data_IF_317328457658
#
_entry.id   IF_317328457658
#
_cell.length_a   1.000
_cell.length_b   1.000
_cell.length_c   1.000
_cell.angle_alpha   90.00
_cell.angle_beta   90.00
_cell.angle_gamma   90.00
#
_symmetry.space_group_name_H-M   'P 1'
#
loop_
_entity.id
_entity.type
_entity.pdbx_description
1 polymer ?
#
# COMPACT_ATOMS: atom_id res chain seq x y z
N UNK A 1 -3.33 -2.09 2.93
CA UNK A 1 -4.53 -2.72 2.23
C UNK A 1 -4.61 -1.88 1.16
N UNK A 2 -5.19 -2.66 -0.16
CA UNK A 2 -5.87 -2.68 -1.65
C UNK A 2 -7.15 -1.66 -0.75
N UNK A 3 -7.45 -0.62 -1.54
CA UNK A 3 -8.84 -0.20 -1.39
C UNK A 3 -10.06 -1.56 -2.25
N UNK A 4 -10.27 -1.81 -1.65
CA UNK A 4 -11.74 -2.87 -2.24
C UNK A 4 -12.64 -2.24 -3.56
N UNK A 5 -12.52 -2.40 -4.44
CA UNK A 5 -13.07 -1.75 -5.73
C UNK A 5 -15.12 -2.27 -5.63
N UNK A 6 -15.28 -1.00 -5.55
CA UNK A 6 -17.14 -0.93 -6.04
C UNK A 6 -17.51 -1.75 -7.29
N UNK A 7 -18.30 -2.75 -7.07
CA UNK A 7 -18.78 -3.64 -8.30
C UNK A 7 -19.31 -2.31 -9.34
N UNK A 8 -19.33 -3.09 -11.23
CA UNK A 8 -19.91 -1.52 -11.39
C UNK A 8 -21.31 -1.10 -11.58
N UNK A 9 -22.18 -1.99 -10.85
CA UNK A 9 -23.61 -1.54 -9.93
C UNK A 9 -23.58 -1.74 -8.41
N UNK A 10 -22.86 -0.96 -7.62
CA UNK A 10 -23.00 -1.04 -6.74
C UNK A 10 -24.72 -1.48 -5.44
N UNK A 11 -24.49 -1.93 -4.98
CA UNK A 11 -25.60 -2.05 -4.24
C UNK A 11 -25.53 -1.63 -2.96
N UNK A 12 -26.46 -0.28 -2.53
CA UNK A 12 -26.26 0.42 -1.02
C UNK A 12 -26.94 -0.65 -0.01
N UNK A 13 -27.99 -1.71 -0.10
CA UNK A 13 -28.13 -2.60 0.90
C UNK A 13 -27.23 -3.64 1.17
N UNK A 14 -26.66 -4.12 0.10
CA UNK A 14 -25.61 -5.04 0.41
C UNK A 14 -24.28 -4.64 0.91
N UNK A 15 -23.88 -3.18 1.09
CA UNK A 15 -22.81 -2.76 1.32
C UNK A 15 -23.50 -2.43 3.46
N UNK A 16 -25.09 -2.48 3.54
CA UNK A 16 -25.41 -1.86 5.03
C UNK A 16 -25.39 -3.51 5.66
N UNK A 17 -25.52 -4.91 4.68
CA UNK A 17 -25.37 -6.17 5.27
C UNK A 17 -23.54 -6.04 5.61
N UNK A 18 -22.88 -5.92 4.94
CA UNK A 18 -21.72 -5.95 5.28
C UNK A 18 -20.44 -5.23 6.25
N UNK A 19 -21.71 -4.38 6.80
CA UNK A 19 -21.62 -3.61 8.22
C UNK A 19 -22.15 -3.93 9.37
N UNK A 20 -23.65 -4.86 9.00
CA UNK A 20 -23.95 -5.68 9.88
C UNK A 20 -22.73 -7.62 10.08
N UNK A 21 -22.32 -7.52 9.00
CA UNK A 21 -21.63 -8.66 9.59
C UNK A 21 -20.44 -8.50 9.86
N UNK A 22 -19.61 -7.49 9.59
CA UNK A 22 -18.79 -7.00 10.51
C UNK A 22 -19.06 -7.15 12.51
N UNK A 23 -20.10 -6.05 12.53
CA UNK A 23 -20.20 -6.23 13.94
C UNK A 23 -20.41 -7.39 14.63
N UNK A 24 -21.33 -8.25 13.75
CA UNK A 24 -21.17 -10.08 13.94
C UNK A 24 -19.33 -10.80 14.21
N UNK A 25 -19.14 -10.57 13.09
CA UNK A 25 -17.64 -10.97 13.03
C UNK A 25 -16.82 -10.68 14.46
N UNK A 26 -16.97 -9.50 14.62
CA UNK A 26 -16.51 -8.57 15.85
C UNK A 26 -16.76 -9.06 17.46
N UNK A 27 -18.37 -9.72 17.66
CA UNK A 27 -18.74 -10.35 18.79
C UNK A 27 -18.33 -12.03 18.61
N UNK A 28 -18.07 -12.42 17.44
CA UNK A 28 -17.22 -13.52 17.47
C UNK A 28 -15.91 -13.80 17.63
N UNK A 29 -14.96 -12.70 17.96
CA UNK A 29 -13.63 -12.40 18.32
C UNK A 29 -12.84 -12.48 16.92
N UNK A 30 -13.46 -12.95 15.82
CA UNK A 30 -12.47 -13.06 14.57
C UNK A 30 -11.15 -11.97 14.48
N UNK A 31 -9.96 -12.75 14.37
CA UNK A 31 -8.79 -12.00 14.01
C UNK A 31 -8.85 -11.35 12.84
N UNK A 32 -9.50 -11.74 11.85
CA UNK A 32 -9.46 -10.69 10.77
C UNK A 32 -9.96 -9.67 10.72
N UNK A 33 -11.38 -9.50 11.49
CA UNK A 33 -11.93 -8.19 11.62
C UNK A 33 -11.22 -7.12 12.88
N UNK A 34 -10.45 -7.62 13.64
CA UNK A 34 -9.76 -6.37 14.01
C UNK A 34 -8.75 -5.65 13.27
N UNK A 35 -8.09 -6.87 12.26
CA UNK A 35 -7.25 -6.31 11.73
C UNK A 35 -8.00 -5.18 10.50
N UNK A 36 -9.17 -5.40 9.98
CA UNK A 36 -9.84 -4.19 9.53
C UNK A 36 -10.19 -3.23 9.87
N UNK A 37 -10.73 -3.24 11.23
CA UNK A 37 -11.12 -1.93 11.82
C UNK A 37 -9.65 -0.95 12.02
N UNK A 38 -8.91 -2.16 13.13
CA UNK A 38 -7.36 -1.27 12.96
C UNK A 38 -6.97 -0.62 11.41
N UNK A 39 -7.31 -1.30 10.12
CA UNK A 39 -6.73 -0.26 8.97
C UNK A 39 -7.53 0.40 8.83
N UNK A 40 -9.00 0.41 8.71
CA UNK A 40 -9.62 1.77 8.36
C UNK A 40 -10.84 2.37 8.89
N UNK A 41 -10.40 2.07 10.49
CA UNK A 41 -11.19 3.13 11.26
C UNK A 41 -10.31 4.06 11.88
N UNK A 42 -10.16 5.14 11.80
CA UNK A 42 -9.15 6.72 12.25
C UNK A 42 -9.42 6.15 13.69
N UNK A 43 -10.36 5.64 14.39
CA UNK A 43 -10.14 5.53 16.03
C UNK A 43 -8.82 4.34 16.13
N UNK A 44 -9.18 3.56 15.80
CA UNK A 44 -8.54 2.16 15.84
C UNK A 44 -7.18 1.59 15.68
N UNK A 45 -6.80 2.94 14.59
CA UNK A 45 -5.53 2.74 14.34
C UNK A 45 -3.79 2.16 14.93
N UNK A 46 -3.88 2.32 15.79
CA UNK A 46 -3.19 1.82 16.97
C UNK A 46 -3.43 1.06 18.66
N UNK A 47 -4.70 0.08 17.92
CA UNK A 47 -5.30 -0.19 18.87
C UNK A 47 -4.82 -2.16 19.05
N UNK A 48 -4.85 -2.38 20.13
CA UNK A 48 -4.46 -3.93 19.93
C UNK A 48 -5.78 -4.49 19.53
N UNK A 49 -5.74 -5.88 19.24
CA UNK A 49 -6.83 -6.67 19.19
C UNK A 49 -8.36 -7.03 20.04
N UNK A 50 -7.29 -7.08 21.53
CA UNK A 50 -8.59 -6.63 22.68
C UNK A 50 -8.62 -5.87 22.42
N UNK A 51 -8.20 -4.35 22.56
CA UNK A 51 -9.00 -3.34 22.52
C UNK A 51 -9.80 -2.97 21.61
N UNK A 52 -9.86 -3.55 20.69
CA UNK A 52 -10.84 -3.58 19.55
C UNK A 52 -12.09 -4.37 19.91
N UNK A 53 -11.99 -5.70 20.44
CA UNK A 53 -12.89 -6.29 20.80
C UNK A 53 -13.56 -5.65 21.88
N UNK A 54 -12.83 -5.12 22.80
CA UNK A 54 -13.97 -4.63 24.03
C UNK A 54 -14.76 -3.21 23.82
N UNK A 55 -13.50 -2.13 23.10
CA UNK A 55 -14.75 -0.92 22.87
C UNK A 55 -16.03 -1.47 21.88
N UNK A 56 -16.63 -0.37 22.57
CA UNK A 56 -17.86 -0.07 21.89
C UNK A 56 -17.96 0.04 20.34
N UNK A 57 -18.48 -0.11 19.52
CA UNK A 57 -18.47 -0.63 17.98
C UNK A 57 -19.77 -0.49 17.50
N UNK A 58 -20.24 0.96 16.97
CA UNK A 58 -21.87 1.26 16.68
C UNK A 58 -21.83 0.88 15.11
N UNK A 59 -23.00 0.52 14.48
CA UNK A 59 -23.29 0.36 13.10
C UNK A 59 -22.26 1.18 12.59
N UNK A 60 -22.73 2.98 12.71
CA UNK A 60 -21.83 3.74 12.21
C UNK A 60 -20.59 3.47 11.87
N UNK A 61 -19.57 3.26 13.09
CA UNK A 61 -18.24 3.03 12.86
C UNK A 61 -18.07 1.52 11.74
N UNK A 62 -18.99 0.83 12.07
CA UNK A 62 -18.61 -0.35 11.19
C UNK A 62 -18.95 0.02 9.79
N UNK A 63 -20.08 0.78 9.62
CA UNK A 63 -20.35 1.61 8.66
C UNK A 63 -19.81 2.51 7.49
N UNK A 64 -19.01 3.29 8.69
CA UNK A 64 -17.55 3.79 8.27
C UNK A 64 -16.26 3.30 7.59
N UNK A 65 -15.96 2.08 8.74
CA UNK A 65 -15.03 0.91 8.06
C UNK A 65 -15.00 0.66 6.94
N UNK A 66 -16.23 0.08 6.41
CA UNK A 66 -16.21 -0.47 5.22
C UNK A 66 -16.57 0.75 4.18
N UNK A 67 -16.68 2.06 4.23
CA UNK A 67 -16.77 2.88 3.50
C UNK A 67 -15.47 3.33 3.03
N UNK A 68 -14.57 3.43 3.76
CA UNK A 68 -13.15 4.10 3.91
C UNK A 68 -12.51 2.31 3.38
N UNK A 69 -12.83 1.17 3.24
CA UNK A 69 -12.60 -0.02 2.70
C UNK A 69 -12.72 0.00 1.18
N UNK A 70 -13.56 0.73 0.73
CA UNK A 70 -13.90 0.66 -0.68
C UNK A 70 -13.24 2.32 -1.06
N UNK A 71 -12.60 3.25 -0.94
CA UNK A 71 -12.33 4.36 -0.79
C UNK A 71 -12.35 5.37 -0.39
N UNK A 72 -14.10 5.96 0.49
CA UNK A 72 -14.30 6.33 0.81
C UNK A 72 -14.39 6.95 2.37
N UNK A 73 -14.11 8.32 2.18
CA UNK A 73 -13.67 9.18 3.51
C UNK A 73 -14.96 9.00 4.61
N UNK A 74 -15.83 8.82 4.28
CA UNK A 74 -17.49 8.52 4.89
C UNK A 74 -18.53 7.60 4.26
N UNK A 75 -19.50 6.81 5.39
CA UNK A 75 -20.23 6.43 4.42
C UNK A 75 -21.42 7.48 3.76
N UNK A 76 -21.70 8.37 4.17
CA UNK A 76 -22.54 9.48 3.32
C UNK A 76 -22.01 9.80 2.35
N UNK A 77 -20.94 9.80 1.72
CA UNK A 77 -19.93 9.73 0.77
C UNK A 77 -19.96 8.79 -0.12
N UNK A 78 -19.62 7.56 0.61
CA UNK A 78 -20.33 6.25 -0.24
C UNK A 78 -21.79 6.30 -0.51
N UNK A 79 -22.98 6.66 0.13
CA UNK A 79 -23.83 6.32 -0.38
C UNK A 79 -24.61 7.59 -1.52
N UNK A 80 -23.49 9.29 -1.08
CA UNK A 80 -24.39 10.30 -2.25
C UNK A 80 -23.58 9.37 -3.74
N UNK A 81 -22.38 8.89 -3.87
CA UNK A 81 -22.09 8.22 -4.62
C UNK A 81 -22.83 6.99 -5.47
N UNK A 82 -23.19 6.68 -4.80
CA UNK A 82 -23.97 5.28 -5.35
C UNK A 82 -25.64 6.21 -6.01
N UNK A 83 -25.71 7.23 -5.20
CA UNK A 83 -27.31 7.80 -5.52
C UNK A 83 -27.29 8.53 -6.33
N UNK A 84 -26.02 9.40 -6.89
CA UNK A 84 -26.20 10.37 -7.12
C UNK A 84 -24.42 11.14 -7.46
N UNK A 85 -23.95 9.93 -8.44
CA UNK A 85 -22.31 9.87 -9.27
C UNK A 85 -21.81 11.45 -9.79
N UNK A 86 -20.89 12.08 -9.65
CA UNK A 86 -20.61 13.04 -10.30
C UNK A 86 -19.76 12.95 -11.61
N UNK A 87 -19.27 13.47 -12.35
CA UNK A 87 -18.18 13.53 -12.96
C UNK A 87 -16.83 12.62 -12.36
N UNK A 88 -16.16 13.17 -11.29
CA UNK A 88 -15.02 12.60 -10.36
C UNK A 88 -15.48 11.36 -9.77
N UNK A 89 -16.63 11.29 -9.31
CA UNK A 89 -17.22 9.76 -8.90
C UNK A 89 -16.93 8.30 -10.21
N UNK A 90 -17.03 9.03 -11.24
CA UNK A 90 -16.72 7.59 -12.38
C UNK A 90 -15.83 6.77 -11.86
N UNK A 91 -15.56 6.05 -11.63
CA UNK A 91 -14.31 4.88 -10.93
C UNK A 91 -13.95 3.99 -12.36
N UNK A 92 -14.98 4.27 -13.79
CA UNK A 92 -14.93 3.24 -14.77
C UNK A 92 -14.33 4.37 -15.85
N UNK A 93 -13.86 5.52 -15.38
CA UNK A 93 -12.91 6.43 -16.52
C UNK A 93 -11.77 6.35 -15.59
N UNK A 94 -10.62 6.78 -16.50
CA UNK A 94 -9.63 7.22 -15.98
C UNK A 94 -9.61 8.62 -15.28
N UNK A 95 -8.73 8.77 -14.21
CA UNK A 95 -8.54 9.73 -13.95
C UNK A 95 -8.40 11.03 -14.54
N UNK A 96 -7.84 11.60 -15.44
CA UNK A 96 -7.39 12.83 -16.22
C UNK A 96 -9.04 12.93 -16.73
N UNK A 97 -9.56 11.55 -17.25
CA UNK A 97 -11.33 11.71 -17.83
C UNK A 97 -12.07 12.49 -16.81
N UNK A 98 -11.92 12.28 -15.50
CA UNK A 98 -13.03 12.92 -14.15
C UNK A 98 -12.12 14.07 -13.48
N UNK A 99 -11.24 15.04 -14.17
CA UNK A 99 -11.24 15.89 -13.93
C UNK A 99 -11.95 17.17 -14.49
N UNK A 100 -12.95 17.70 -13.23
CA UNK A 100 -14.35 18.55 -14.07
C UNK A 100 -13.57 20.10 -14.23
N UNK A 101 -13.11 20.45 -13.73
CA UNK A 101 -12.26 21.75 -13.84
C UNK A 101 -11.11 21.93 -14.94
N UNK A 102 -11.68 22.56 -16.11
CA UNK A 102 -11.10 22.77 -17.38
C UNK A 102 -9.99 22.96 -17.60
N UNK A 103 -9.71 24.05 -16.61
CA UNK A 103 -8.19 24.61 -17.07
C UNK A 103 -7.20 23.69 -16.18
N UNK A 104 -7.70 23.63 -15.17
CA UNK A 104 -7.18 21.80 -15.00
C UNK A 104 -6.62 20.69 -15.28
N UNK A 105 -7.44 20.04 -15.85
CA UNK A 105 -7.52 18.72 -17.46
C UNK A 105 -7.38 19.63 -18.34
N UNK A 106 -6.71 20.73 -18.65
CA UNK A 106 -5.81 21.41 -20.10
C UNK A 106 -4.45 20.94 -19.98
N UNK A 107 -3.89 21.54 -18.29
CA UNK A 107 -2.82 21.16 -17.72
C UNK A 107 -2.07 19.58 -17.76
N UNK A 108 -3.20 18.79 -17.94
CA UNK A 108 -2.75 17.55 -17.75
C UNK A 108 -3.00 16.98 -19.13
N UNK A 109 -3.67 17.34 -19.47
CA UNK A 109 -3.53 16.78 -21.26
C UNK A 109 -2.25 17.23 -22.07
N UNK A 110 -1.76 18.73 -21.70
CA UNK A 110 -0.17 19.18 -22.63
C UNK A 110 0.66 18.15 -21.49
N UNK A 111 0.89 17.96 -20.52
CA UNK A 111 1.39 16.95 -19.62
C UNK A 111 1.64 15.77 -20.05
N UNK A 112 0.80 15.26 -20.75
CA UNK A 112 0.71 13.90 -21.14
C UNK A 112 0.61 13.79 -22.66
N UNK A 113 0.68 15.18 -23.13
CA UNK A 113 1.01 14.81 -24.07
C UNK A 113 2.59 15.40 -24.97
N UNK A 114 3.23 15.86 -23.94
CA UNK A 114 4.79 16.34 -23.59
C UNK A 114 4.73 17.62 -24.00
N UNK A 115 3.89 18.89 -23.73
CA UNK A 115 3.99 19.85 -25.01
C UNK A 115 4.67 20.71 -24.20
N UNK A 116 5.89 20.90 -23.97
CA UNK A 116 6.81 22.04 -23.18
C UNK A 116 6.31 23.03 -23.35
N UNK A 117 5.86 23.83 -24.35
CA UNK A 117 5.42 25.32 -24.80
C UNK A 117 4.47 25.87 -24.04
N UNK A 118 2.89 24.68 -24.55
CA UNK A 118 2.14 24.92 -24.73
C UNK A 118 1.62 24.80 -22.57
N UNK A 119 2.28 23.66 -22.31
CA UNK A 119 2.58 23.46 -20.60
C UNK A 119 2.64 24.91 -20.22
N UNK A 120 4.24 25.61 -20.73
CA UNK A 120 4.27 26.55 -20.09
C UNK A 120 3.85 28.31 -20.07
N UNK A 121 3.18 28.26 -21.31
CA UNK A 121 2.28 29.14 -21.59
C UNK A 121 0.88 28.96 -20.70
N UNK A 122 0.65 28.01 -20.69
CA UNK A 122 -0.42 28.16 -19.81
C UNK A 122 -0.52 27.99 -18.38
N UNK A 123 0.52 27.68 -17.53
CA UNK A 123 0.80 27.96 -16.28
C UNK A 123 1.07 29.27 -16.15
N UNK A 124 2.08 30.01 -17.54
CA UNK A 124 2.21 31.49 -16.97
C UNK A 124 0.77 32.01 -17.23
N UNK A 125 -0.24 31.81 -18.09
CA UNK A 125 -1.45 32.46 -17.56
C UNK A 125 -1.93 31.90 -16.50
N UNK A 126 -2.29 30.83 -15.80
CA UNK A 126 -2.67 30.36 -14.78
C UNK A 126 -1.96 29.76 -13.19
N UNK A 127 -1.37 30.94 -12.99
CA UNK A 127 0.15 30.50 -12.20
C UNK A 127 -0.13 30.01 -10.92
N UNK A 128 -1.83 30.18 -10.34
CA UNK A 128 -2.22 29.17 -8.93
C UNK A 128 -2.17 28.05 -9.32
N UNK A 129 -2.20 26.84 -10.21
CA UNK A 129 -2.79 26.16 -10.97
C UNK A 129 -1.74 25.26 -10.36
N UNK A 130 -0.48 25.15 -10.19
CA UNK A 130 0.59 24.22 -9.16
C UNK A 130 -0.07 24.10 -8.15
N UNK A 131 -0.51 24.74 -7.28
CA UNK A 131 -1.39 24.99 -6.03
C UNK A 131 -2.74 24.39 -6.12
N UNK A 132 -3.31 23.99 -7.29
CA UNK A 132 -4.52 23.22 -7.14
C UNK A 132 -4.51 21.90 -6.85
N UNK A 133 -5.74 21.54 -6.45
CA UNK A 133 -6.32 20.23 -6.14
C UNK A 133 -7.08 19.88 -6.81
N UNK A 134 -7.10 18.72 -7.40
CA UNK A 134 -8.43 17.91 -7.99
C UNK A 134 -8.56 16.72 -7.31
N UNK A 135 -10.44 16.42 -6.83
CA UNK A 135 -10.77 15.74 -5.79
C UNK A 135 -10.87 14.42 -6.77
N UNK A 136 -10.92 13.19 -6.63
CA UNK A 136 -11.24 11.93 -6.58
C UNK A 136 -11.75 10.88 -5.54
N UNK A 137 -12.90 11.09 -5.53
CA UNK A 137 -13.27 10.15 -4.70
C UNK A 137 -13.80 8.48 -4.86
N UNK A 138 -13.08 7.66 -3.75
CA UNK A 138 -13.30 6.13 -4.30
C UNK A 138 -11.69 5.91 -5.02
N UNK A 139 -11.80 4.34 -4.97
CA UNK A 139 -10.99 3.47 -5.61
C UNK A 139 -9.28 3.66 -4.67
N UNK A 140 -8.64 4.26 -4.90
CA UNK A 140 -7.40 4.18 -4.79
C UNK A 140 -6.84 5.57 -3.46
N UNK A 141 -5.78 5.48 -3.58
CA UNK A 141 -4.83 6.66 -2.87
C UNK A 141 -4.57 8.23 -3.56
N UNK A 142 -4.29 7.94 -5.08
CA UNK A 142 -4.74 8.92 -5.54
C UNK A 142 -6.06 10.00 -5.41
N UNK A 143 -6.46 10.21 -3.93
CA UNK A 143 -8.02 10.92 -4.45
C UNK A 143 -7.76 12.79 -4.05
N UNK A 144 -6.24 13.51 -3.92
CA UNK A 144 -6.25 15.01 -4.31
C UNK A 144 -5.57 15.22 -4.62
N UNK A 145 -4.68 14.67 -5.96
CA UNK A 145 -3.26 15.53 -6.11
C UNK A 145 -3.52 16.34 -6.87
N UNK A 146 -2.04 17.32 -6.99
CA UNK A 146 -1.84 18.39 -7.49
C UNK A 146 -1.15 17.72 -9.18
N UNK A 147 -1.66 19.33 -9.70
CA UNK A 147 -0.40 18.75 -11.35
C UNK A 147 0.71 18.00 -11.28
N UNK A 148 1.36 18.09 -10.76
CA UNK A 148 2.89 17.39 -10.20
C UNK A 148 3.05 16.28 -10.00
N UNK A 149 2.01 15.94 -9.29
CA UNK A 149 1.65 14.09 -9.10
C UNK A 149 1.13 13.33 -10.32
N UNK A 150 1.00 13.82 -11.70
CA UNK A 150 0.32 13.46 -13.00
C UNK A 150 1.37 12.41 -13.75
N UNK A 151 2.47 13.33 -13.26
CA UNK A 151 4.08 12.86 -14.36
C UNK A 151 4.45 11.89 -13.29
N UNK A 152 3.82 10.88 -12.30
CA UNK A 152 4.17 9.49 -12.39
C UNK A 152 3.41 8.83 -12.79
N UNK A 153 2.42 8.64 -13.55
CA UNK A 153 1.87 7.96 -14.04
C UNK A 153 1.22 6.78 -13.23
N UNK A 154 1.21 7.26 -11.74
CA UNK A 154 0.80 6.45 -10.46
C UNK A 154 -0.23 7.14 -9.91
N UNK A 155 -1.42 6.89 -9.99
CA UNK A 155 -2.06 5.26 -10.98
C UNK A 155 -1.88 5.10 -12.05
N UNK A 156 -1.69 4.44 -12.57
CA UNK A 156 -1.66 4.06 -14.09
C UNK A 156 -3.02 4.52 -14.90
N UNK A 157 -2.96 5.20 -15.82
CA UNK A 157 -3.73 6.14 -16.71
C UNK A 157 -3.60 5.68 -18.12
N UNK A 158 -2.20 5.82 -18.70
CA UNK A 158 -1.77 5.61 -20.12
C UNK A 158 -1.17 4.23 -20.14
N UNK A 159 -0.63 4.04 -19.30
CA UNK A 159 0.58 2.79 -19.28
C UNK A 159 1.89 3.06 -19.93
N UNK A 160 2.24 4.25 -20.59
CA UNK A 160 3.31 5.30 -20.61
C UNK A 160 3.40 6.81 -20.60
N UNK A 161 5.09 7.17 -20.66
CA UNK A 161 5.28 8.83 -20.28
C UNK A 161 5.55 8.99 -21.57
N UNK A 162 5.39 10.72 -21.41
CA UNK A 162 6.07 11.11 -22.54
C UNK A 162 7.87 11.06 -22.75
N UNK A 163 8.72 11.13 -23.53
CA UNK A 163 9.82 10.73 -23.73
C UNK A 163 10.70 11.87 -22.92
N UNK A 164 10.22 13.00 -23.06
CA UNK A 164 10.02 14.41 -22.64
C UNK A 164 9.53 14.65 -20.79
N UNK A 165 9.56 13.67 -20.34
CA UNK A 165 8.86 13.67 -18.96
C UNK A 165 9.37 14.61 -18.16
N UNK A 166 11.15 14.00 -17.92
CA UNK A 166 11.65 15.14 -17.45
C UNK A 166 11.94 16.76 -17.21
N UNK A 167 11.72 17.38 -18.78
CA UNK A 167 11.49 18.03 -19.34
C UNK A 167 10.33 18.83 -18.52
N UNK A 168 9.42 17.82 -19.22
CA UNK A 168 8.01 18.57 -18.87
C UNK A 168 7.59 18.78 -17.24
N UNK A 169 8.29 17.90 -16.21
CA UNK A 169 8.41 17.94 -14.66
C UNK A 169 9.09 19.24 -14.22
N UNK A 170 10.11 19.62 -15.07
CA UNK A 170 11.54 20.81 -15.03
C UNK A 170 10.03 22.41 -14.88
N UNK A 171 9.54 22.00 -15.97
CA UNK A 171 8.49 22.96 -16.04
C UNK A 171 7.39 23.55 -15.34
N UNK A 172 7.07 22.47 -14.34
CA UNK A 172 6.18 22.24 -13.29
C UNK A 172 6.96 22.70 -12.35
N UNK A 173 7.70 21.87 -11.98
CA UNK A 173 8.64 22.26 -10.52
C UNK A 173 9.03 23.76 -10.69
N UNK A 174 9.51 24.74 -11.81
CA UNK A 174 9.53 26.10 -11.96
C UNK A 174 8.53 26.93 -12.04
N UNK A 175 7.78 26.34 -11.92
CA UNK A 175 6.45 26.90 -11.18
C UNK A 175 5.94 27.45 -9.66
N UNK A 176 6.80 26.32 -9.07
CA UNK A 176 6.66 26.88 -7.42
C UNK A 176 6.18 25.99 -6.99
N UNK A 177 5.79 24.68 -7.26
CA UNK A 177 4.60 23.61 -6.38
C UNK A 177 4.69 23.48 -4.93
N UNK A 178 3.65 23.35 -4.24
CA UNK A 178 4.24 23.12 -2.62
C UNK A 178 5.26 21.83 -2.66
N UNK A 179 6.02 21.85 -1.39
CA UNK A 179 6.61 21.03 -0.60
C UNK A 179 6.29 19.38 -0.60
N UNK A 180 5.18 19.34 -0.47
CA UNK A 180 4.52 18.57 0.11
C UNK A 180 3.71 18.02 -1.55
N UNK A 181 3.60 18.53 -2.56
CA UNK A 181 3.54 18.04 -4.03
C UNK A 181 4.77 17.40 -4.24
N UNK A 182 5.63 17.84 -3.84
CA UNK A 182 7.29 17.91 -4.26
C UNK A 182 7.64 16.42 -3.72
N UNK A 183 7.37 15.69 -2.53
CA UNK A 183 7.55 14.94 -1.46
C UNK A 183 6.42 13.57 -1.93
N UNK A 184 5.36 14.20 -2.16
CA UNK A 184 4.21 12.66 -2.79
C UNK A 184 4.60 12.59 -3.74
N UNK A 185 4.77 13.64 -5.00
CA UNK A 185 5.22 13.34 -6.56
C UNK A 185 6.26 11.96 -6.43
N UNK A 186 7.33 12.46 -5.58
CA UNK A 186 8.79 11.58 -4.86
C UNK A 186 8.60 10.23 -4.99
N UNK A 187 7.25 9.69 -3.67
CA UNK A 187 6.71 8.80 -3.31
C UNK A 187 5.92 7.76 -4.79
N UNK A 188 5.43 8.62 -5.50
CA UNK A 188 4.42 8.11 -6.32
C UNK A 188 5.51 7.69 -7.90
N UNK A 189 6.44 8.60 -8.31
CA UNK A 189 7.29 8.19 -9.03
C UNK A 189 8.30 6.74 -8.63
N UNK A 190 8.98 6.86 -7.05
CA UNK A 190 9.79 5.73 -6.26
C UNK A 190 8.90 4.31 -6.65
N UNK A 191 7.53 4.47 -6.73
CA UNK A 191 7.03 3.31 -6.39
C UNK A 191 6.14 3.23 -8.09
N UNK A 192 6.35 3.30 -8.95
CA UNK A 192 5.11 3.76 -10.20
C UNK A 192 6.25 2.81 -11.05
N UNK A 193 5.24 1.79 -11.38
CA UNK A 193 5.57 0.25 -12.40
C UNK A 193 5.99 1.10 -13.79
N UNK A 194 5.11 2.20 -14.35
CA UNK A 194 5.23 2.84 -15.84
C UNK A 194 6.46 3.27 -15.72
N UNK A 195 6.95 4.52 -14.56
CA UNK A 195 7.95 5.44 -14.70
C UNK A 195 9.00 4.65 -15.02
N UNK A 196 9.10 3.07 -13.89
CA UNK A 196 10.30 2.28 -14.06
C UNK A 196 10.57 1.68 -15.50
N UNK A 197 9.21 0.94 -16.16
CA UNK A 197 9.26 0.44 -17.14
C UNK A 197 9.58 1.23 -18.68
N UNK A 198 9.07 2.67 -18.31
CA UNK A 198 9.80 4.08 -19.52
C UNK A 198 11.41 3.91 -19.04
N UNK A 199 11.80 3.47 -18.21
CA UNK A 199 13.31 3.65 -17.04
C UNK A 199 13.32 5.16 -17.07
N UNK A 200 12.38 6.10 -16.56
CA UNK A 200 12.14 7.47 -16.43
C UNK A 200 12.14 7.40 -14.95
N UNK A 201 12.48 6.14 -13.92
CA UNK A 201 12.37 6.38 -12.13
C UNK A 201 13.40 7.01 -11.78
N UNK A 202 14.26 6.73 -12.30
CA UNK A 202 15.57 7.43 -11.81
C UNK A 202 16.21 8.72 -12.11
N UNK A 203 15.98 9.25 -13.19
CA UNK A 203 15.89 10.65 -13.57
C UNK A 203 14.85 11.47 -13.03
N UNK A 204 13.68 10.98 -12.99
CA UNK A 204 12.52 11.34 -12.14
C UNK A 204 12.91 11.72 -10.92
N UNK A 205 13.45 10.72 -9.48
CA UNK A 205 14.01 10.82 -8.63
C UNK A 205 15.34 11.44 -7.94
N UNK A 206 16.14 11.77 -9.24
CA UNK A 206 17.27 12.44 -9.56
C UNK A 206 17.13 14.26 -9.28
N UNK A 207 15.60 14.44 -10.71
CA UNK A 207 15.41 15.67 -10.81
C UNK A 207 14.28 16.01 -9.52
N UNK A 208 13.32 15.48 -8.45
CA UNK A 208 12.43 15.56 -7.81
C UNK A 208 13.46 16.24 -6.31
N UNK A 209 14.45 15.16 -6.50
CA UNK A 209 15.29 15.64 -4.84
C UNK A 209 16.43 17.11 -5.41
N UNK A 210 16.72 17.31 -6.82
CA UNK A 210 17.40 18.45 -6.89
C UNK A 210 16.81 19.33 -6.50
N UNK A 211 14.91 19.43 -6.91
CA UNK A 211 14.08 20.63 -6.36
C UNK A 211 13.87 20.35 -4.66
N UNK A 212 14.19 19.80 -3.93
CA UNK A 212 14.60 19.54 -2.64
C UNK A 212 13.26 18.27 -2.07
N UNK A 213 13.29 17.69 -2.90
CA UNK A 213 11.67 16.26 -2.10
C UNK A 213 12.83 15.86 -1.25
N UNK A 214 12.01 15.65 -0.36
CA UNK A 214 12.75 14.52 1.03
C UNK A 214 12.59 13.52 0.52
N UNK A 215 14.28 12.45 0.08
CA UNK A 215 14.16 10.80 -0.25
C UNK A 215 13.85 10.18 0.81
N UNK A 216 13.66 10.33 1.75
CA UNK A 216 13.19 9.87 3.27
C UNK A 216 11.34 9.75 3.00
N UNK A 217 10.27 10.47 2.28
CA UNK A 217 9.52 10.47 2.31
C UNK A 217 8.67 9.36 1.26
N UNK A 218 9.50 8.56 0.53
CA UNK A 218 9.38 7.53 -0.18
C UNK A 218 10.30 6.11 -0.48
N UNK A 219 11.11 6.35 0.90
CA UNK A 219 12.21 5.14 1.11
C UNK A 219 11.25 3.78 1.45
N UNK A 220 10.22 4.08 2.56
CA UNK A 220 9.38 2.71 3.25
C UNK A 220 8.87 2.33 2.08
N UNK A 221 7.69 3.21 1.40
CA UNK A 221 6.88 2.95 0.16
C UNK A 221 7.72 1.74 -0.71
N UNK A 222 9.11 2.78 -1.40
CA UNK A 222 9.82 1.51 -2.75
C UNK A 222 9.65 0.24 -1.51
N UNK A 223 10.25 0.46 -0.66
CA UNK A 223 10.06 -1.32 0.37
C UNK A 223 9.12 -2.00 0.28
N UNK A 224 8.12 -1.24 0.79
CA UNK A 224 6.61 -2.20 0.57
C UNK A 224 6.38 -2.74 -0.88
N UNK A 225 7.01 -2.13 -2.00
CA UNK A 225 7.05 -2.29 -3.63
C UNK A 225 7.66 -3.33 -4.06
N UNK A 226 9.16 -3.34 -3.45
CA UNK A 226 10.22 -3.95 -3.78
C UNK A 226 10.94 -3.06 -4.80
N UNK A 227 10.85 -1.87 -4.89
CA UNK A 227 11.61 -1.42 -5.94
C UNK A 227 12.76 -0.81 -5.77
N UNK A 228 14.03 -1.63 -5.41
CA UNK A 228 15.10 -1.99 -5.18
C UNK A 228 16.06 -0.97 -5.66
N UNK A 229 16.19 -0.56 -7.30
CA UNK A 229 16.58 0.77 -7.80
C UNK A 229 16.30 1.57 -7.42
N UNK A 230 15.00 2.32 -7.14
CA UNK A 230 14.54 3.57 -6.78
C UNK A 230 15.18 3.80 -5.12
N UNK A 231 14.95 2.75 -3.95
CA UNK A 231 15.84 2.18 -2.45
C UNK A 231 16.91 2.82 -2.91
N UNK A 232 17.63 2.70 -3.83
CA UNK A 232 19.38 2.59 -4.06
C UNK A 232 19.21 4.24 -4.09
N UNK A 233 18.75 4.02 -5.34
CA UNK A 233 18.45 5.94 -5.60
C UNK A 233 18.34 6.90 -4.07
N UNK A 234 17.39 6.57 -3.62
CA UNK A 234 16.95 7.25 -2.60
C UNK A 234 18.27 7.52 -1.25
N UNK A 235 18.60 5.70 -1.41
CA UNK A 235 19.72 6.43 -0.84
C UNK A 235 20.61 7.12 -0.84
N UNK A 236 21.23 7.30 -2.07
CA UNK A 236 22.32 7.69 -2.77
C UNK A 236 22.00 8.98 -2.56
N UNK A 237 20.99 9.55 -2.16
CA UNK A 237 20.09 11.11 -2.02
C UNK A 237 20.16 11.48 -0.42
N UNK A 238 20.51 10.76 0.31
CA UNK A 238 20.79 10.51 1.71
C UNK A 238 19.66 10.28 2.50
N UNK A 239 18.68 9.25 2.07
CA UNK A 239 17.83 8.93 2.81
C UNK A 239 18.33 8.10 4.25
N UNK A 240 17.78 7.49 5.06
CA UNK A 240 18.09 7.05 6.12
C UNK A 240 17.38 5.43 5.94
N UNK A 241 17.87 4.54 6.47
CA UNK A 241 18.07 3.24 6.48
C UNK A 241 17.26 3.03 7.87
N UNK A 242 16.14 2.36 7.91
CA UNK A 242 15.41 1.95 9.21
C UNK A 242 15.44 0.46 9.00
N UNK A 243 15.28 -0.53 9.99
CA UNK A 243 14.68 -1.54 10.08
C UNK A 243 13.74 -2.66 9.32
N UNK A 244 12.83 -1.58 8.88
CA UNK A 244 12.05 -1.94 7.56
C UNK A 244 12.72 -2.46 6.51
N UNK A 245 13.41 -1.13 6.09
CA UNK A 245 14.56 -0.55 4.66
C UNK A 245 15.41 -1.93 4.99
N UNK A 246 16.21 -1.88 5.71
CA UNK A 246 17.47 -2.96 6.19
C UNK A 246 16.61 -4.39 5.87
N UNK A 247 15.57 -4.60 6.01
CA UNK A 247 15.03 -5.99 5.84
C UNK A 247 14.44 -6.35 4.75
N UNK A 248 14.12 -5.32 3.64
CA UNK A 248 14.17 -4.87 2.64
C UNK A 248 15.06 -5.70 1.68
N UNK A 249 15.93 -4.84 2.18
CA UNK A 249 17.27 -5.10 1.44
C UNK A 249 17.97 -6.42 1.51
N UNK A 250 18.07 -6.94 2.68
CA UNK A 250 18.70 -8.13 2.79
C UNK A 250 20.01 -7.73 4.16
N UNK A 251 19.84 -6.36 3.89
CA UNK A 251 21.54 -6.42 5.21
C UNK A 251 21.39 -6.89 6.57
N UNK A 252 21.92 -7.27 6.73
CA UNK A 252 22.12 -8.94 7.84
C UNK A 252 22.33 -7.87 9.24
N UNK A 253 23.47 -6.97 8.53
CA UNK A 253 24.42 -6.08 9.54
C UNK A 253 23.37 -4.92 9.81
N UNK A 254 23.11 -3.73 8.70
CA UNK A 254 22.10 -2.63 9.30
C UNK A 254 21.46 -3.45 10.10
N UNK A 255 20.54 -4.40 9.96
CA UNK A 255 19.11 -5.05 10.76
C UNK A 255 19.29 -5.53 12.30
N UNK A 256 20.65 -6.00 12.33
CA UNK A 256 21.39 -6.54 13.64
C UNK A 256 21.51 -4.82 14.44
N UNK A 257 22.19 -4.13 14.20
CA UNK A 257 22.59 -2.55 14.48
C UNK A 257 20.91 -1.92 14.97
N UNK A 258 20.26 -2.28 13.60
CA UNK A 258 19.16 -1.78 13.71
C UNK A 258 17.90 -2.15 14.68
N UNK A 259 17.61 -3.13 15.09
CA UNK A 259 16.51 -3.78 16.07
C UNK A 259 16.60 -3.69 17.56
N UNK A 260 17.83 -3.14 18.36
CA UNK A 260 16.85 -3.00 19.49
C UNK A 260 16.96 -1.52 19.52
N UNK A 261 16.58 -0.70 19.04
CA UNK A 261 16.50 0.95 19.04
C UNK A 261 14.60 0.81 18.02
N UNK A 262 14.53 -0.30 17.14
CA UNK A 262 13.38 -0.45 16.26
C UNK A 262 11.86 -0.56 17.53
N UNK A 263 10.96 -0.14 17.00
CA UNK A 263 9.47 -0.10 17.75
C UNK A 263 8.85 -1.42 17.35
N UNK A 264 7.69 -1.96 18.35
CA UNK A 264 7.10 -3.26 18.06
C UNK A 264 6.53 -3.50 16.21
N UNK A 265 5.94 -2.11 15.60
CA UNK A 265 5.22 -2.14 14.45
C UNK A 265 6.36 -2.20 13.41
N UNK A 266 7.84 -1.52 13.76
CA UNK A 266 8.89 -1.52 12.67
C UNK A 266 9.17 -2.92 12.80
N UNK A 267 9.41 -3.78 13.67
CA UNK A 267 9.92 -5.22 13.78
C UNK A 267 9.17 -6.00 13.16
N UNK A 268 7.68 -5.34 13.36
CA UNK A 268 6.83 -6.91 12.66
C UNK A 268 7.00 -6.60 11.16
N UNK A 269 6.38 -5.49 10.46
CA UNK A 269 7.31 -4.93 8.77
C UNK A 269 8.51 -5.49 8.60
N UNK A 270 9.60 -5.62 9.38
CA UNK A 270 10.87 -5.82 9.30
C UNK A 270 10.98 -7.44 8.81
N UNK A 271 9.70 -8.07 9.67
CA UNK A 271 9.61 -9.55 9.44
C UNK A 271 9.19 -9.80 8.29
N UNK A 272 7.91 -8.91 8.06
CA UNK A 272 6.99 -9.18 6.78
C UNK A 272 7.89 -9.07 5.87
N UNK A 273 8.67 -7.62 5.63
CA UNK A 273 9.11 -7.53 4.28
C UNK A 273 10.39 -8.98 4.21
N UNK A 274 11.46 -9.30 5.10
CA UNK A 274 12.35 -10.08 5.49
C UNK A 274 11.50 -11.23 4.27
N UNK A 275 10.51 -11.57 4.91
CA UNK A 275 9.64 -13.15 4.20
C UNK A 275 9.16 -12.74 3.01
N UNK A 276 8.55 -11.57 2.55
CA UNK A 276 8.38 -11.25 1.72
C UNK A 276 9.79 -11.40 0.04
N UNK A 277 10.75 -11.21 0.80
CA UNK A 277 11.55 -10.72 -0.29
C UNK A 277 12.87 -11.97 0.03
N UNK A 278 12.40 -13.07 1.01
CA UNK A 278 13.14 -14.19 1.36
C UNK A 278 14.48 -13.83 1.99
N UNK A 279 14.87 -13.00 2.85
CA UNK A 279 15.89 -12.78 3.45
C UNK A 279 16.12 -13.46 4.55
N UNK A 280 16.55 -15.28 4.94
CA UNK A 280 16.53 -16.26 5.90
C UNK A 280 17.26 -15.67 7.13
N UNK A 281 17.72 -14.82 6.71
CA UNK A 281 18.93 -14.97 8.10
C UNK A 281 18.17 -13.33 9.47
N UNK A 282 17.47 -12.57 8.38
CA UNK A 282 16.71 -11.39 8.95
C UNK A 282 15.47 -12.20 9.53
N UNK A 283 14.88 -12.48 8.54
CA UNK A 283 13.81 -13.58 9.43
C UNK A 283 14.36 -14.26 10.44
N UNK A 284 14.92 -15.12 10.57
CA UNK A 284 16.00 -15.83 11.91
C UNK A 284 16.25 -14.90 13.10
N UNK A 285 16.80 -14.10 12.21
CA UNK A 285 16.88 -12.66 13.84
C UNK A 285 15.77 -12.11 14.13
N UNK A 286 14.97 -11.60 13.60
CA UNK A 286 13.65 -10.88 14.26
C UNK A 286 12.80 -12.08 14.68
N UNK A 287 12.78 -13.66 14.40
CA UNK A 287 12.24 -14.39 15.01
C UNK A 287 13.00 -14.80 16.30
N UNK A 288 13.94 -14.70 16.61
CA UNK A 288 15.06 -14.61 17.97
C UNK A 288 14.76 -13.76 19.30
N UNK A 289 14.30 -12.35 18.14
CA UNK A 289 13.77 -11.25 19.02
C UNK A 289 12.61 -11.40 19.75
N UNK A 290 11.71 -12.47 19.31
CA UNK A 290 10.28 -12.76 20.09
C UNK A 290 9.60 -12.73 19.15
N UNK A 291 9.51 -11.69 17.65
CA UNK A 291 8.23 -11.94 16.86
C UNK A 291 7.49 -12.85 16.59
N UNK A 292 6.24 -12.44 16.63
CA UNK A 292 4.99 -13.39 16.47
C UNK A 292 5.04 -13.93 15.11
N UNK A 293 5.62 -14.73 14.71
CA UNK A 293 5.03 -14.96 12.82
C UNK A 293 3.45 -14.75 12.29
N UNK A 294 2.80 -15.17 13.72
CA UNK A 294 1.08 -15.11 13.25
C UNK A 294 0.71 -14.33 13.47
N UNK A 295 0.77 -13.01 13.75
CA UNK A 295 0.15 -11.32 13.32
C UNK A 295 0.25 -11.22 11.90
N UNK A 296 -0.94 -10.70 11.75
CA UNK A 296 -1.24 -10.13 10.51
C UNK A 296 -0.20 -9.08 9.65
N UNK A 297 0.59 -8.88 9.01
CA UNK A 297 1.21 -7.80 8.03
C UNK A 297 0.97 -6.27 8.99
N UNK A 298 1.61 -5.32 9.13
CA UNK A 298 1.52 -4.08 9.35
C UNK A 298 0.60 -3.40 8.53
N UNK A 299 -0.13 -2.26 8.66
CA UNK A 299 -1.07 -1.53 7.85
C UNK A 299 0.07 -0.39 6.39
N UNK A 300 0.13 -0.82 5.76
CA UNK A 300 0.74 -0.70 4.25
C UNK A 300 1.37 -1.86 3.95
N UNK A 301 1.58 -2.66 4.95
CA UNK A 301 2.65 -3.73 4.40
C UNK A 301 1.70 -5.49 4.23
N UNK A 302 1.05 -5.35 2.95
CA UNK A 302 0.21 -6.48 2.49
C UNK A 302 -0.48 -6.97 3.75
N UNK A 303 -0.95 -6.05 4.59
CA UNK A 303 -1.88 -5.97 5.85
C UNK A 303 -2.70 -7.24 6.18
N UNK A 304 -2.98 -7.93 4.84
CA UNK A 304 -4.77 -8.91 5.01
C UNK A 304 -3.86 -9.85 4.75
N UNK A 305 -2.85 -10.49 5.10
CA UNK A 305 -1.61 -11.49 5.04
C UNK A 305 -0.80 -11.53 6.20
N UNK A 306 -0.29 -12.83 6.53
CA UNK A 306 0.79 -12.89 7.83
C UNK A 306 2.32 -13.27 6.88
N UNK A 307 3.16 -13.41 7.37
CA UNK A 307 4.99 -12.94 6.68
C UNK A 307 4.62 -14.85 5.82
N UNK A 308 4.11 -16.14 6.44
CA UNK A 308 4.11 -17.64 6.03
C UNK A 308 3.43 -17.19 4.13
N UNK A 309 2.37 -16.71 4.56
CA UNK A 309 1.38 -16.20 2.96
C UNK A 309 2.29 -15.28 2.16
N UNK A 310 3.15 -14.62 2.58
CA UNK A 310 3.64 -13.86 1.49
C UNK A 310 5.08 -14.62 1.02
N UNK A 311 5.40 -15.32 2.17
CA UNK A 311 7.10 -16.13 1.64
C UNK A 311 6.18 -17.51 0.83
N UNK A 312 5.07 -17.68 0.92
CA UNK A 312 4.83 -18.80 0.53
C UNK A 312 4.43 -18.73 -1.06
N UNK A 313 3.98 -17.63 -1.01
CA UNK A 313 3.16 -17.28 -2.30
C UNK A 313 4.59 -16.53 -3.58
N UNK A 314 5.91 -16.17 -2.96
CA UNK A 314 6.66 -15.89 -3.45
C UNK A 314 7.44 -17.19 -3.70
N UNK A 315 7.32 -17.67 -2.96
CA UNK A 315 8.21 -19.76 -3.17
C UNK A 315 9.81 -19.56 -2.90
N UNK A 316 10.15 -18.71 -1.42
CA UNK A 316 10.86 -18.73 -0.76
C UNK A 316 10.91 -20.01 0.47
N UNK A 317 11.33 -20.68 -0.02
CA UNK A 317 11.22 -22.35 0.43
C UNK A 317 11.83 -22.66 2.21
N UNK A 318 12.82 -21.89 2.30
CA UNK A 318 13.71 -22.67 3.44
C UNK A 318 13.04 -20.71 4.23
N UNK A 319 12.37 -19.86 4.02
CA UNK A 319 12.14 -18.95 4.68
C UNK A 319 10.44 -19.61 5.27
N UNK A 320 9.53 -20.42 4.36
CA UNK A 320 8.82 -21.18 4.76
C UNK A 320 8.71 -22.33 5.89
N UNK A 321 10.20 -23.07 5.59
CA UNK A 321 9.97 -23.96 6.53
C UNK A 321 10.82 -23.23 8.09
N UNK A 322 11.76 -22.10 8.00
CA UNK A 322 11.70 -21.32 9.08
C UNK A 322 10.54 -21.02 9.99
N UNK A 323 9.78 -20.41 9.36
CA UNK A 323 8.63 -20.10 10.10
C UNK A 323 7.82 -20.98 10.51
N UNK A 324 7.69 -21.85 9.84
CA UNK A 324 6.95 -23.16 10.57
C UNK A 324 7.00 -24.07 11.42
N UNK A 325 9.15 -24.09 11.54
CA UNK A 325 10.08 -24.30 12.97
C UNK A 325 9.36 -23.55 14.31
N UNK A 326 9.33 -22.08 13.18
CA UNK A 326 9.08 -21.17 14.68
C UNK A 326 7.64 -20.62 15.20
N UNK A 327 6.98 -21.96 14.68
CA UNK A 327 5.52 -21.96 15.11
C UNK A 327 4.53 -21.12 14.35
N UNK A 328 4.77 -20.52 12.88
CA UNK A 328 3.76 -19.89 12.31
C UNK A 328 2.53 -20.91 12.03
N UNK A 329 1.11 -20.68 12.63
CA UNK A 329 0.10 -21.24 11.88
C UNK A 329 -0.37 -21.60 10.58
N UNK A 330 -0.44 -22.52 10.33
CA UNK A 330 -0.86 -22.95 8.55
C UNK A 330 -1.76 -23.29 8.42
N UNK A 331 -3.06 -22.46 9.47
CA UNK A 331 -4.57 -22.60 9.11
C UNK A 331 -5.01 -21.16 9.12
N UNK A 332 -4.05 -20.39 9.68
CA UNK A 332 -4.84 -18.73 9.24
C UNK A 332 -5.08 -18.45 7.59
N UNK A 333 -6.21 -17.40 7.97
CA UNK A 333 -6.79 -17.36 6.24
C UNK A 333 -6.31 -15.51 6.24
N UNK A 334 -5.82 -15.53 4.91
CA UNK A 334 -6.10 -13.88 4.42
C UNK A 334 -7.54 -13.04 4.71
N UNK A 335 -7.04 -12.19 4.99
CA UNK A 335 -8.50 -11.13 5.46
C UNK A 335 -9.49 -11.17 3.99
N UNK A 336 -8.80 -10.80 2.35
CA UNK A 336 -9.48 -10.92 1.11
C UNK A 336 -10.00 -12.03 0.75
N UNK A 337 -9.68 -13.00 0.42
CA UNK A 337 -9.92 -14.33 -0.32
C UNK A 337 -10.08 -15.24 0.96
N UNK A 338 -9.52 -14.96 2.34
CA UNK A 338 -9.87 -15.97 3.15
C UNK A 338 -9.35 -17.93 2.52
N UNK A 339 -7.83 -17.14 2.25
CA UNK A 339 -7.08 -18.58 1.58
C UNK A 339 -5.65 -18.84 2.53
N UNK A 340 -5.50 -19.94 2.65
CA UNK A 340 -4.43 -20.12 3.90
C UNK A 340 -3.10 -20.51 2.85
N UNK A 341 -1.91 -20.21 3.77
CA UNK A 341 -0.76 -20.48 2.94
C UNK A 341 -0.23 -21.11 1.85
N UNK A 342 -0.97 -22.30 2.32
CA UNK A 342 -1.11 -23.13 0.96
C UNK A 342 -1.77 -22.91 0.05
N UNK A 343 -2.90 -22.35 0.76
CA UNK A 343 -3.46 -21.85 -0.88
C UNK A 343 -2.92 -20.38 -1.91
N UNK A 344 -2.31 -19.86 -1.00
CA UNK A 344 -1.14 -19.17 -1.51
C UNK A 344 0.02 -19.25 -2.71
N UNK A 345 0.34 -20.66 -1.94
CA UNK A 345 1.28 -21.14 -2.58
C UNK A 345 1.01 -22.14 -4.19
N UNK A 346 -0.12 -22.65 -3.80
CA UNK A 346 -0.97 -22.97 -5.07
C UNK A 346 -1.37 -22.36 -6.05
N UNK A 347 -1.82 -21.11 -5.92
CA UNK A 347 -2.19 -20.13 -6.77
C UNK A 347 -0.99 -19.50 -7.24
N UNK A 348 0.29 -19.45 -6.53
CA UNK A 348 1.33 -19.44 -6.98
C UNK A 348 2.34 -20.33 -7.64
N UNK A 349 1.41 -21.29 -8.18
CA UNK A 349 2.64 -22.86 -8.60
C UNK A 349 3.26 -23.02 -8.33
N UNK A 350 3.33 -22.95 -7.01
CA UNK A 350 4.58 -23.28 -5.82
C UNK A 350 4.33 -24.35 -5.38
N UNK A 351 4.43 -25.58 -5.82
CA UNK A 351 3.90 -27.27 -5.79
C UNK A 351 4.70 -27.17 -4.23
N UNK A 352 5.62 -27.46 -3.90
CA UNK A 352 6.75 -28.26 -3.51
C UNK A 352 6.43 -27.56 -1.65
N UNK A 353 6.50 -26.40 -1.73
CA UNK A 353 5.64 -25.26 -0.55
C UNK A 353 4.41 -25.73 0.01
N UNK A 354 3.34 -25.49 -1.53
CA UNK A 354 1.74 -26.15 -1.01
C UNK A 354 2.01 -27.52 -0.32
N UNK A 355 2.70 -28.53 -1.02
CA UNK A 355 2.75 -30.20 -0.79
C UNK A 355 3.30 -30.14 0.70
N UNK A 356 4.43 -29.13 1.54
CA UNK A 356 5.52 -29.42 2.37
C UNK A 356 3.96 -28.82 3.27
N UNK A 357 3.24 -27.55 2.99
CA UNK A 357 2.59 -26.93 3.94
C UNK A 357 1.25 -27.98 4.24
N UNK A 358 0.63 -28.66 3.28
CA UNK A 358 -0.40 -29.35 3.89
C UNK A 358 0.12 -30.73 4.68
N UNK A 359 1.00 -30.79 4.42
CA UNK A 359 1.30 -32.07 5.23
C UNK A 359 1.93 -32.17 6.27
N UNK A 360 2.25 -30.70 6.86
CA UNK A 360 2.38 -30.46 8.61
C UNK A 360 0.99 -29.75 8.96
N UNK A 361 0.27 -29.45 8.14
CA UNK A 361 -1.40 -28.66 8.57
C UNK A 361 -1.50 -30.54 9.03
N UNK A 362 -1.46 -31.64 9.28
CA UNK A 362 -1.95 -32.70 9.68
C UNK A 362 -1.50 -33.23 11.24
N UNK A 363 -0.32 -32.65 11.34
CA UNK A 363 1.17 -32.78 11.99
C UNK A 363 0.62 -31.80 13.46
N UNK A 364 0.24 -30.63 13.93
CA UNK A 364 0.01 -29.84 14.31
C UNK A 364 -1.34 -30.08 14.92
N UNK A 365 -2.20 -31.04 14.78
CA UNK A 365 -3.21 -31.66 15.45
C UNK A 365 -2.97 -32.19 16.69
N UNK A 366 -1.49 -32.74 16.98
CA UNK A 366 -1.16 -33.55 17.71
C UNK A 366 -0.95 -32.88 19.17
N UNK A 367 -1.02 -31.72 19.24
CA UNK A 367 0.10 -31.61 20.42
C UNK A 367 -0.40 -30.62 21.20
N UNK A 368 -1.96 -30.19 21.47
CA UNK A 368 -2.60 -29.68 22.35
C UNK A 368 -3.31 -30.96 22.96
N UNK A 369 -2.77 -31.24 24.26
CA UNK A 369 -3.24 -31.74 25.09
C UNK A 369 -3.27 -30.68 26.05
N UNK A 370 -4.88 -31.00 26.63
CA UNK A 370 -5.35 -29.63 27.70
C UNK A 370 -4.65 -29.87 29.04
N UNK A 371 -4.21 -28.64 29.11
CA UNK A 371 -3.59 -28.23 30.83
C UNK A 371 -4.23 -26.89 31.21
#
# INVERSE_FOLDING_TARGET
MPVRRLPPNPDLDHLKYQAKDLLKERTAHTPAVAQRVREFHPRFRRATDAEIFDAPLSLSDAQLTIAREYGFPSWARLKRHIEKPTLSDRLDLPHQQRIENATFRRAVELLDKGDLSGLRAHLNQHPNLVHQHVVFEGGNYFRNPTLLEFVAENPVRHGTLPANIVEVTKVILGAGPSQSAVDETLMLVATGTVARECRLQLPLIDLLCDYGADPNSALRATALHGEFEAMNALIRRGARIDLPVAAALGRIEDARRLLAAANAEDRHLALSLAADFGHVEIVRLLLDAGENPNRYNPVGGHSHTTPLHQAAGRGHDEVVRLLVERGARLDLKDILWRATPADWARHAGRKEIEAYLRRNIGSAKGTFVDE
#
